data_IF_297999858750
#
_entry.id   IF_297999858750
#
_cell.length_a   1.000
_cell.length_b   1.000
_cell.length_c   1.000
_cell.angle_alpha   90.00
_cell.angle_beta   90.00
_cell.angle_gamma   90.00
#
_symmetry.space_group_name_H-M   'P 1'
#
loop_
_entity.id
_entity.type
_entity.pdbx_description
1 polymer ?
#
# COMPACT_ATOMS: atom_id res chain seq x y z
N UNK A 1 8.45 -27.12 -14.76
CA UNK A 1 8.00 -27.85 -13.35
C UNK A 1 7.68 -28.92 -13.88
N UNK A 2 8.28 -30.17 -13.20
CA UNK A 2 7.93 -31.64 -13.34
C UNK A 2 5.92 -31.71 -12.57
N UNK A 3 5.44 -32.88 -13.23
CA UNK A 3 4.18 -33.24 -12.07
C UNK A 3 4.92 -34.48 -11.49
N UNK A 4 4.61 -34.50 -9.39
CA UNK A 4 4.22 -35.87 -9.36
C UNK A 4 4.35 -37.07 -10.30
N UNK A 5 3.69 -37.01 -10.65
CA UNK A 5 3.16 -37.76 -11.38
C UNK A 5 3.81 -39.00 -12.12
N UNK A 6 4.93 -37.84 -12.60
CA UNK A 6 5.98 -38.48 -13.61
C UNK A 6 7.54 -38.78 -13.20
N UNK A 7 7.27 -39.01 -11.52
CA UNK A 7 8.29 -39.68 -10.58
C UNK A 7 7.15 -41.07 -10.17
N UNK A 8 6.18 -41.41 -10.83
CA UNK A 8 5.30 -42.66 -10.74
C UNK A 8 4.29 -42.51 -9.38
N UNK A 9 4.48 -41.35 -8.68
CA UNK A 9 3.57 -41.48 -7.66
C UNK A 9 1.84 -41.16 -7.86
N UNK A 10 1.19 -41.92 -7.56
CA UNK A 10 -0.27 -41.93 -7.93
C UNK A 10 -1.33 -41.43 -6.21
N UNK A 11 -2.29 -40.62 -6.86
CA UNK A 11 -3.34 -39.82 -5.57
C UNK A 11 -3.93 -41.49 -5.20
N UNK A 12 -5.21 -41.45 -4.24
CA UNK A 12 -5.26 -42.43 -3.48
C UNK A 12 -6.22 -42.66 -4.60
N UNK A 13 -6.85 -42.20 -5.53
CA UNK A 13 -7.80 -43.54 -6.79
C UNK A 13 -6.76 -43.74 -7.65
N UNK A 14 -5.50 -44.15 -7.33
CA UNK A 14 -4.63 -44.91 -8.76
C UNK A 14 -3.94 -43.94 -9.65
N UNK A 15 -4.49 -42.97 -9.54
CA UNK A 15 -4.68 -42.16 -10.98
C UNK A 15 -3.07 -41.33 -10.93
N UNK A 16 -1.84 -40.87 -11.90
CA UNK A 16 -0.90 -40.30 -11.76
C UNK A 16 -1.15 -38.71 -11.16
N UNK A 17 -0.29 -38.39 -9.96
CA UNK A 17 -0.22 -37.33 -9.21
C UNK A 17 0.52 -36.00 -9.83
N UNK A 18 -1.22 -35.19 -10.21
CA UNK A 18 -1.27 -34.01 -10.94
C UNK A 18 -0.54 -32.61 -9.79
N UNK A 19 -0.14 -32.69 -8.94
CA UNK A 19 0.62 -31.80 -8.17
C UNK A 19 1.94 -31.51 -8.94
N UNK A 20 2.27 -30.28 -9.21
CA UNK A 20 3.37 -29.75 -9.67
C UNK A 20 4.56 -29.90 -8.61
N UNK A 21 5.97 -30.10 -8.73
CA UNK A 21 6.95 -30.06 -7.95
C UNK A 21 7.73 -29.32 -8.00
N UNK A 22 8.06 -28.38 -6.86
CA UNK A 22 9.02 -27.18 -7.07
C UNK A 22 10.32 -27.80 -7.51
N UNK A 23 11.43 -26.96 -8.19
CA UNK A 23 12.91 -27.48 -8.39
C UNK A 23 13.35 -27.82 -7.02
N UNK A 24 14.03 -29.04 -7.38
CA UNK A 24 15.04 -29.55 -6.53
C UNK A 24 13.67 -30.41 -5.35
N UNK A 25 12.54 -30.63 -5.74
CA UNK A 25 12.10 -31.54 -5.14
C UNK A 25 11.81 -32.97 -5.41
N UNK A 26 11.70 -33.94 -5.07
CA UNK A 26 11.52 -35.10 -5.72
C UNK A 26 10.26 -35.80 -5.53
N UNK A 27 9.22 -34.58 -4.70
CA UNK A 27 7.81 -35.16 -4.83
C UNK A 27 6.96 -33.96 -4.08
N UNK A 28 5.59 -33.99 -4.46
CA UNK A 28 4.99 -32.81 -3.44
C UNK A 28 4.52 -33.65 -2.13
N UNK A 29 4.08 -32.36 -1.74
CA UNK A 29 3.49 -32.40 0.00
C UNK A 29 2.59 -33.57 0.06
N UNK A 30 2.25 -34.02 -0.87
CA UNK A 30 0.84 -35.10 -0.47
C UNK A 30 1.60 -36.73 -0.67
N UNK A 31 2.95 -36.70 -0.87
CA UNK A 31 3.92 -37.91 -1.06
C UNK A 31 5.11 -38.01 -0.69
N UNK A 32 5.44 -36.96 -0.28
CA UNK A 32 6.98 -36.59 0.24
C UNK A 32 6.82 -37.77 2.06
N UNK A 33 7.75 -38.43 2.20
CA UNK A 33 7.97 -39.26 3.40
C UNK A 33 8.11 -38.52 4.42
N UNK A 34 8.91 -37.40 4.73
CA UNK A 34 9.00 -37.01 5.23
C UNK A 34 8.23 -35.12 5.56
N UNK A 35 7.11 -35.53 7.08
CA UNK A 35 5.79 -34.32 7.22
C UNK A 35 6.35 -33.06 6.98
N UNK A 36 8.04 -33.26 7.80
CA UNK A 36 8.32 -31.70 8.40
C UNK A 36 8.68 -31.22 6.74
N UNK A 37 9.22 -31.63 5.85
CA UNK A 37 9.40 -31.61 4.35
C UNK A 37 8.23 -30.97 3.91
N UNK A 38 6.97 -32.14 3.52
CA UNK A 38 6.30 -31.94 3.40
C UNK A 38 5.23 -29.96 3.55
N UNK A 39 5.31 -30.28 4.74
CA UNK A 39 4.80 -28.45 5.10
C UNK A 39 5.47 -27.52 4.66
N UNK A 40 6.97 -28.06 4.80
CA UNK A 40 7.84 -26.85 4.04
C UNK A 40 7.30 -26.49 2.69
N UNK A 41 7.07 -27.60 1.72
CA UNK A 41 6.90 -27.22 0.17
C UNK A 41 5.33 -26.91 -0.09
N UNK A 42 4.45 -27.44 1.24
CA UNK A 42 2.63 -26.79 1.18
C UNK A 42 3.39 -25.33 1.40
N UNK A 43 3.88 -24.84 2.32
CA UNK A 43 4.17 -23.57 2.79
C UNK A 43 4.69 -22.27 1.65
N UNK A 44 5.70 -23.16 0.83
CA UNK A 44 6.41 -22.56 0.09
C UNK A 44 4.97 -22.53 -1.49
N UNK A 45 4.62 -23.47 -1.69
CA UNK A 45 3.73 -23.11 -2.82
C UNK A 45 2.55 -22.59 -2.61
N UNK A 46 1.90 -21.95 -1.39
CA UNK A 46 0.99 -21.23 -0.88
C UNK A 46 1.62 -19.62 -0.90
N UNK A 47 3.15 -19.37 -0.85
CA UNK A 47 3.67 -18.49 -0.81
C UNK A 47 3.60 -17.83 -2.06
N UNK A 48 4.02 -18.70 -3.03
CA UNK A 48 4.65 -19.06 -4.49
C UNK A 48 2.90 -18.46 -5.28
N UNK A 49 1.87 -18.89 -4.69
CA UNK A 49 0.40 -18.48 -5.33
C UNK A 49 0.09 -17.30 -4.48
N UNK A 50 0.68 -16.48 -3.61
CA UNK A 50 0.39 -15.70 -3.30
C UNK A 50 1.15 -14.34 -4.07
N UNK A 51 2.14 -14.85 -4.47
CA UNK A 51 3.04 -13.89 -5.25
C UNK A 51 2.99 -13.50 -6.47
N UNK A 52 2.13 -14.98 -7.21
CA UNK A 52 1.88 -15.30 -8.78
C UNK A 52 0.55 -14.43 -9.05
N UNK A 53 -0.19 -13.81 -7.96
CA UNK A 53 -1.12 -12.90 -8.08
C UNK A 53 -1.30 -11.84 -8.23
N UNK A 54 0.42 -11.27 -8.32
CA UNK A 54 0.41 -9.69 -8.94
C UNK A 54 0.32 -9.30 -9.86
N UNK A 55 -0.85 -8.55 -10.40
CA UNK A 55 -0.73 -7.93 -11.82
C UNK A 55 0.07 -6.79 -11.77
N UNK A 56 0.88 -6.81 -12.90
CA UNK A 56 2.31 -5.80 -12.64
C UNK A 56 1.97 -4.51 -12.88
N UNK A 57 0.91 -3.71 -13.02
CA UNK A 57 1.05 -2.65 -13.26
C UNK A 57 -0.05 -1.42 -12.54
N UNK A 58 -0.05 -1.10 -11.79
CA UNK A 58 -0.52 0.16 -11.42
C UNK A 58 0.68 1.09 -11.35
N UNK A 59 0.95 1.63 -12.47
CA UNK A 59 1.35 3.18 -12.89
C UNK A 59 1.14 3.97 -11.83
N UNK A 60 2.28 3.81 -11.08
CA UNK A 60 2.10 4.79 -10.13
C UNK A 60 2.83 6.56 -10.08
N UNK A 61 3.97 6.58 -11.60
CA UNK A 61 4.42 7.61 -12.30
C UNK A 61 5.40 8.07 -10.81
N UNK A 62 6.00 8.76 -11.12
CA UNK A 62 7.40 9.55 -9.72
C UNK A 62 7.14 10.33 -8.95
N UNK A 63 5.46 10.28 -8.68
CA UNK A 63 4.96 10.67 -7.60
C UNK A 63 5.23 12.49 -7.22
N UNK A 64 5.81 12.93 -8.31
CA UNK A 64 6.07 14.34 -8.74
C UNK A 64 5.53 15.51 -7.97
N UNK A 65 4.06 15.66 -7.87
CA UNK A 65 3.35 16.31 -7.73
C UNK A 65 2.19 16.02 -6.83
N UNK A 66 1.71 16.76 -6.10
CA UNK A 66 0.09 16.42 -5.13
C UNK A 66 -0.66 16.16 -6.36
N UNK A 67 -1.09 16.62 -7.46
CA UNK A 67 -2.16 15.94 -8.36
C UNK A 67 -1.52 14.63 -8.54
N UNK A 68 -0.46 14.43 -8.72
CA UNK A 68 0.08 12.96 -9.35
C UNK A 68 -0.40 11.52 -8.07
N UNK A 69 -0.17 12.29 -6.55
CA UNK A 69 -0.43 11.78 -5.77
C UNK A 69 -2.25 11.36 -5.64
N UNK A 70 -3.24 12.14 -6.01
CA UNK A 70 -4.86 12.17 -5.64
C UNK A 70 -4.71 11.67 -7.04
N UNK A 71 -4.15 11.43 -8.55
CA UNK A 71 -4.80 10.38 -9.67
C UNK A 71 -4.55 9.09 -9.44
N UNK A 72 -3.09 8.75 -8.76
CA UNK A 72 -2.75 7.15 -8.35
C UNK A 72 -3.98 6.38 -7.08
N UNK A 73 -4.54 7.50 -6.10
CA UNK A 73 -5.56 7.40 -5.24
C UNK A 73 -6.56 7.15 -5.71
N UNK A 74 -7.03 8.35 -6.50
CA UNK A 74 -8.61 7.84 -7.38
C UNK A 74 -8.36 6.68 -8.01
N UNK A 75 -7.50 5.85 -8.91
CA UNK A 75 -6.92 4.74 -9.66
C UNK A 75 -7.36 3.83 -8.65
N UNK A 76 -6.83 3.79 -7.72
CA UNK A 76 -6.60 2.88 -6.70
C UNK A 76 -8.03 2.74 -5.89
N UNK A 77 -8.74 3.44 -5.75
CA UNK A 77 -10.47 3.86 -5.71
C UNK A 77 -11.21 2.80 -6.56
N UNK A 78 -11.03 3.13 -7.68
CA UNK A 78 -11.48 2.66 -9.02
C UNK A 78 -11.20 1.13 -8.82
N UNK A 79 -10.54 0.26 -8.62
CA UNK A 79 -9.83 -0.75 -8.64
C UNK A 79 -10.52 -1.85 -7.82
N UNK A 80 -10.40 -1.02 -6.69
CA UNK A 80 -11.33 -1.91 -4.98
C UNK A 80 -12.76 -1.56 -5.63
N UNK A 81 -13.32 -0.89 -6.60
CA UNK A 81 -14.73 -0.69 -6.72
C UNK A 81 -15.34 -1.61 -7.95
N UNK A 82 -14.28 -1.97 -8.81
CA UNK A 82 -14.56 -2.68 -10.17
C UNK A 82 -14.05 -4.08 -10.04
N UNK A 83 -12.68 -4.26 -9.06
CA UNK A 83 -12.76 -5.80 -9.13
C UNK A 83 -13.38 -6.38 -8.18
N UNK A 84 -13.73 -7.95 -8.96
CA UNK A 84 -13.91 -8.61 -7.88
C UNK A 84 -13.19 -9.45 -6.74
N UNK A 85 -12.04 -9.58 -7.17
CA UNK A 85 -10.95 -10.15 -6.18
C UNK A 85 -9.79 -9.07 -5.71
N UNK A 86 -10.11 -7.73 -5.27
CA UNK A 86 -8.86 -7.03 -5.31
C UNK A 86 -7.50 -7.14 -4.41
N UNK A 87 -6.78 -7.09 -4.22
CA UNK A 87 -5.62 -6.95 -3.35
C UNK A 87 -5.57 -6.17 -2.59
N UNK A 88 -6.08 -6.36 -1.29
CA UNK A 88 -6.26 -5.31 -0.46
C UNK A 88 -4.83 -4.48 0.14
N UNK A 89 -3.61 -5.33 0.56
CA UNK A 89 -2.63 -5.33 0.95
C UNK A 89 -1.80 -3.97 0.06
N UNK A 90 -1.38 -4.33 -1.09
CA UNK A 90 -1.18 -3.81 -1.98
C UNK A 90 -1.37 -2.55 -2.73
N UNK A 91 -3.08 -2.29 -2.11
CA UNK A 91 -4.07 -1.24 -2.41
C UNK A 91 -3.50 -0.57 -1.59
N UNK A 92 -3.59 -0.74 0.28
CA UNK A 92 -3.31 -0.22 0.94
C UNK A 92 -2.04 0.60 1.35
N UNK A 93 -0.84 0.32 0.75
CA UNK A 93 0.56 -0.09 0.71
C UNK A 93 0.25 1.59 -0.10
N UNK A 94 -0.11 1.54 -1.41
CA UNK A 94 0.32 2.36 -2.29
C UNK A 94 -0.96 3.85 -1.81
N UNK A 95 -1.73 3.53 -1.06
CA UNK A 95 -2.88 4.31 -0.48
C UNK A 95 -1.94 5.15 1.11
N UNK A 96 -0.95 4.48 1.15
CA UNK A 96 0.29 4.93 2.50
C UNK A 96 1.11 5.87 2.04
N UNK A 97 1.49 4.93 0.97
CA UNK A 97 3.02 5.95 0.37
C UNK A 97 2.26 7.20 -0.69
N UNK A 98 0.78 7.21 -1.51
CA UNK A 98 0.44 8.47 -1.83
C UNK A 98 0.26 9.47 -0.76
N UNK A 99 -0.65 8.82 0.26
CA UNK A 99 -0.62 9.86 1.37
C UNK A 99 0.34 10.76 2.09
N UNK A 100 1.35 10.01 2.36
CA UNK A 100 2.54 10.39 2.62
C UNK A 100 3.18 11.52 1.82
N UNK A 101 3.53 10.70 0.47
CA UNK A 101 4.24 11.47 -0.52
C UNK A 101 3.29 13.23 -0.27
N UNK A 102 1.94 12.96 -0.90
CA UNK A 102 1.16 14.17 -0.64
C UNK A 102 1.78 15.10 0.41
N UNK A 103 1.62 14.55 1.45
CA UNK A 103 2.02 15.74 2.72
C UNK A 103 3.61 15.73 2.95
N UNK A 104 4.52 15.37 2.60
CA UNK A 104 5.89 16.19 2.31
C UNK A 104 5.89 17.28 1.30
N UNK A 105 4.79 16.89 0.53
CA UNK A 105 4.86 17.97 -0.87
C UNK A 105 3.78 19.30 -0.68
N UNK A 106 2.81 19.17 0.97
CA UNK A 106 2.55 20.08 0.87
C UNK A 106 3.82 20.97 2.00
N UNK A 107 4.24 20.66 2.83
CA UNK A 107 5.41 20.84 3.89
C UNK A 107 6.08 21.65 2.85
N UNK A 108 6.67 21.17 1.75
CA UNK A 108 7.90 21.38 1.03
C UNK A 108 7.16 23.11 0.40
N UNK A 109 5.94 22.65 -0.17
CA UNK A 109 5.52 23.62 -0.96
C UNK A 109 5.45 25.22 0.09
N UNK A 110 4.96 24.67 1.61
CA UNK A 110 4.78 25.47 2.34
C UNK A 110 6.09 26.18 2.83
N UNK A 111 7.12 25.60 2.94
CA UNK A 111 8.29 26.24 3.12
C UNK A 111 8.90 27.30 2.07
N UNK A 112 8.77 26.82 1.02
CA UNK A 112 9.26 27.71 -0.19
C UNK A 112 8.00 28.91 -0.37
N UNK A 113 6.90 28.82 0.11
CA UNK A 113 6.05 29.77 0.11
C UNK A 113 6.85 30.63 1.10
N UNK A 114 7.14 30.44 2.22
CA UNK A 114 7.52 31.23 3.36
C UNK A 114 9.10 31.74 3.32
N UNK A 115 9.74 31.33 2.30
CA UNK A 115 10.91 31.85 2.13
C UNK A 115 10.58 32.78 1.07
N UNK A 116 9.86 32.69 0.21
CA UNK A 116 9.51 33.88 -1.06
C UNK A 116 8.55 35.34 -0.37
N UNK A 117 7.94 34.48 0.97
CA UNK A 117 7.32 36.16 1.68
C UNK A 117 8.68 36.38 2.51
N UNK A 118 9.35 35.97 2.98
CA UNK A 118 10.95 36.51 3.79
C UNK A 118 11.28 37.31 2.99
N UNK A 119 11.43 36.84 1.26
CA UNK A 119 12.59 37.60 0.32
C UNK A 119 11.82 38.59 -0.65
N UNK A 120 10.25 38.66 -0.56
CA UNK A 120 9.65 39.96 -1.43
C UNK A 120 9.49 40.59 -0.01
N UNK A 121 9.08 40.86 0.97
CA UNK A 121 8.82 41.78 1.98
C UNK A 121 9.45 42.46 3.09
N UNK A 122 11.35 42.64 2.69
CA UNK A 122 12.35 43.38 3.15
C UNK A 122 12.29 42.93 4.65
N UNK A 123 12.22 41.58 5.72
CA UNK A 123 12.65 41.20 6.81
C UNK A 123 11.74 41.75 7.54
N UNK A 124 10.71 42.50 7.69
CA UNK A 124 9.64 43.04 8.73
C UNK A 124 8.19 42.62 8.61
N UNK A 125 7.24 42.89 7.46
CA UNK A 125 6.06 42.99 7.38
C UNK A 125 5.53 41.39 7.22
N UNK A 126 6.53 40.73 6.01
CA UNK A 126 5.94 39.68 5.89
C UNK A 126 6.19 38.34 6.93
N UNK A 127 7.62 38.51 7.93
CA UNK A 127 7.64 37.67 9.39
C UNK A 127 6.44 38.19 10.02
N UNK A 128 5.84 39.17 10.30
CA UNK A 128 4.71 39.35 11.34
C UNK A 128 3.83 38.62 10.37
N UNK A 129 3.04 38.57 9.40
CA UNK A 129 2.10 37.67 8.80
C UNK A 129 2.09 36.77 9.01
N UNK A 130 3.55 35.89 8.67
CA UNK A 130 3.80 34.81 9.23
C UNK A 130 3.51 34.18 10.83
N UNK A 131 3.74 35.23 12.11
CA UNK A 131 4.09 34.96 13.17
C UNK A 131 2.56 34.85 13.04
N UNK A 132 1.53 36.03 12.60
CA UNK A 132 -0.14 35.88 12.73
C UNK A 132 -0.12 34.71 12.56
N UNK A 133 -0.15 34.11 11.08
CA UNK A 133 -0.56 32.70 10.63
C UNK A 133 -0.20 31.48 11.73
N UNK A 134 0.67 31.67 11.80
CA UNK A 134 1.32 30.63 12.90
C UNK A 134 1.28 31.10 14.38
N UNK A 135 0.67 31.78 14.71
CA UNK A 135 -0.07 31.85 16.28
C UNK A 135 -1.82 31.95 16.56
N UNK A 136 -2.46 32.34 14.82
CA UNK A 136 -3.88 32.24 15.06
C UNK A 136 -4.00 31.34 15.39
N UNK A 137 -4.93 31.43 16.51
CA UNK A 137 -6.27 29.94 16.68
C UNK A 137 -6.84 29.78 15.46
N UNK A 138 -6.24 28.38 15.05
CA UNK A 138 -7.33 27.59 14.06
C UNK A 138 -8.95 27.98 14.12
N UNK A 139 -9.38 29.12 13.45
CA UNK A 139 -10.74 29.33 13.35
C UNK A 139 -11.95 28.19 13.43
N UNK A 140 -12.41 27.51 13.61
CA UNK A 140 -13.45 26.81 13.52
C UNK A 140 -13.91 27.10 12.08
N UNK A 141 -13.73 26.43 11.07
CA UNK A 141 -14.67 26.49 9.79
C UNK A 141 -15.99 26.44 10.08
N UNK A 142 -17.50 27.39 10.01
CA UNK A 142 -18.30 27.62 10.58
C UNK A 142 -19.24 26.08 9.76
N UNK A 143 -19.65 25.90 10.79
CA UNK A 143 -20.44 24.05 10.63
C UNK A 143 -20.16 23.39 11.14
N UNK A 144 -19.00 23.31 11.83
CA UNK A 144 -18.56 22.46 13.47
C UNK A 144 -19.08 22.56 14.57
N UNK A 145 -20.03 22.51 14.72
CA UNK A 145 -19.92 22.44 16.86
C UNK A 145 -18.63 22.50 17.13
N UNK A 146 -18.27 23.18 18.41
CA UNK A 146 -17.34 22.81 19.55
C UNK A 146 -17.69 21.75 19.80
N UNK A 147 -17.35 20.62 20.53
CA UNK A 147 -17.68 19.53 21.15
C UNK A 147 -17.73 20.37 22.78
N UNK A 148 -19.15 20.58 23.18
CA UNK A 148 -18.92 21.47 24.58
C UNK A 148 -18.38 20.54 25.57
N UNK A 149 -17.66 20.72 26.10
CA UNK A 149 -16.93 20.28 27.59
C UNK A 149 -18.00 20.44 28.31
N UNK A 150 -18.84 19.48 29.14
CA UNK A 150 -19.49 19.37 30.06
C UNK A 150 -18.21 19.16 31.53
N UNK A 151 -18.11 20.37 31.98
CA UNK A 151 -17.72 20.54 33.31
C UNK A 151 -18.46 20.93 34.17
N UNK A 152 -18.46 20.26 35.89
CA UNK A 152 -19.40 19.78 36.58
C UNK A 152 -19.94 21.10 37.16
N UNK A 153 -21.05 21.47 37.19
CA UNK A 153 -21.88 21.00 38.83
C UNK A 153 -23.36 21.21 38.85
#
# INVERSE_FOLDING_TARGET
MKLCGENGHKSRDGQPCRFRIPHGATSCHHHDPDPSRAKAINFNAVQAQRQLRIPDSIDTNEFATVDDCLRVRAQVVTILKTEKRPDFKRLDMILKATSGASADHATKAQERQNEILLQLDGHGAGLAALQRLKESPLRVLPGKRAPTEKGPA
#
